data_IF_762433003029
#
_entry.id   IF_762433003029
#
_cell.length_a   1.000
_cell.length_b   1.000
_cell.length_c   1.000
_cell.angle_alpha   90.00
_cell.angle_beta   90.00
_cell.angle_gamma   90.00
#
_symmetry.space_group_name_H-M   'P 1'
#
loop_
_entity.id
_entity.type
_entity.pdbx_description
1 polymer ?
#
# COMPACT_ATOMS: atom_id res chain seq x y z
N UNK A 1 -38.00 10.04 -6.90
CA UNK A 1 -36.44 10.05 -7.73
C UNK A 1 -35.88 8.58 -7.87
N UNK A 2 -36.03 8.35 -8.77
CA UNK A 2 -35.01 7.53 -9.52
C UNK A 2 -33.26 7.29 -9.26
N UNK A 3 -33.04 6.60 -8.45
CA UNK A 3 -31.33 6.93 -8.73
C UNK A 3 -30.90 6.00 -9.88
N UNK A 4 -29.98 6.65 -10.51
CA UNK A 4 -29.51 6.34 -11.84
C UNK A 4 -27.58 5.90 -11.85
N UNK A 5 -27.65 6.40 -10.80
CA UNK A 5 -25.83 6.40 -10.48
C UNK A 5 -25.50 6.71 -9.52
N UNK A 6 -24.73 5.42 -9.50
CA UNK A 6 -24.22 5.16 -7.48
C UNK A 6 -22.19 4.95 -7.62
N UNK A 7 -21.52 5.62 -6.98
CA UNK A 7 -20.41 5.60 -6.48
C UNK A 7 -19.68 5.08 -5.27
N UNK A 8 -19.34 3.90 -5.62
CA UNK A 8 -18.83 3.26 -3.84
C UNK A 8 -17.41 3.30 -3.81
N UNK A 9 -16.84 3.79 -3.24
CA UNK A 9 -15.37 4.39 -2.15
C UNK A 9 -15.31 3.94 -0.79
N UNK A 10 -15.16 2.69 -0.69
CA UNK A 10 -14.93 2.33 0.14
C UNK A 10 -13.18 2.56 0.82
N UNK A 11 -13.42 2.00 1.87
CA UNK A 11 -11.62 1.48 2.10
C UNK A 11 -11.46 0.24 3.07
N UNK A 12 -10.61 -0.45 3.04
CA UNK A 12 -10.68 -1.82 4.01
C UNK A 12 -11.21 -1.63 5.06
N UNK A 13 -11.93 -2.98 5.35
CA UNK A 13 -12.43 -3.06 6.75
C UNK A 13 -10.99 -4.26 7.24
N UNK A 14 -10.11 -3.70 8.15
CA UNK A 14 -9.24 -4.22 8.80
C UNK A 14 -9.16 -5.62 9.20
N UNK A 15 -8.10 -6.12 9.29
CA UNK A 15 -8.49 -7.78 9.26
C UNK A 15 -9.45 -8.86 8.38
N UNK A 16 -10.04 -8.02 7.60
CA UNK A 16 -11.16 -8.78 7.13
C UNK A 16 -11.14 -8.86 5.71
N UNK A 17 -11.65 -7.50 4.91
CA UNK A 17 -11.68 -7.49 3.20
C UNK A 17 -11.31 -6.11 3.25
N UNK A 18 -10.42 -5.76 1.48
CA UNK A 18 -9.89 -4.90 1.17
C UNK A 18 -10.93 -4.18 0.72
N UNK A 19 -10.39 -2.56 0.50
CA UNK A 19 -11.58 -1.60 -0.23
C UNK A 19 -12.09 -2.17 -1.67
N UNK A 20 -11.62 -3.42 -2.22
CA UNK A 20 -12.13 -3.62 -3.46
C UNK A 20 -13.46 -4.62 -3.20
N UNK A 21 -12.99 -5.24 -2.24
CA UNK A 21 -13.65 -6.73 -1.74
C UNK A 21 -15.19 -5.62 -1.51
N UNK A 22 -14.90 -4.63 -0.38
CA UNK A 22 -15.89 -4.81 -0.01
C UNK A 22 -16.61 -3.46 -1.25
N UNK A 23 -16.17 -3.16 -1.99
CA UNK A 23 -16.93 -2.18 -2.93
C UNK A 23 -17.43 -3.27 -3.79
N UNK A 24 -17.07 -4.51 -4.02
CA UNK A 24 -18.06 -5.41 -4.99
C UNK A 24 -18.92 -6.01 -4.23
N UNK A 25 -18.93 -6.68 -2.68
CA UNK A 25 -20.19 -6.91 -1.87
C UNK A 25 -21.29 -6.05 -2.37
N UNK A 26 -21.03 -4.51 -1.99
CA UNK A 26 -21.88 -3.17 -2.22
C UNK A 26 -22.49 -3.29 -3.34
N UNK A 27 -22.13 -3.37 -4.17
CA UNK A 27 -22.68 -3.80 -5.47
C UNK A 27 -23.35 -4.59 -6.01
N UNK A 28 -22.67 -5.66 -5.45
CA UNK A 28 -23.86 -7.55 -5.30
C UNK A 28 -25.24 -6.80 -5.17
N UNK A 29 -25.16 -6.15 -4.03
CA UNK A 29 -26.16 -6.00 -3.17
C UNK A 29 -26.73 -4.84 -3.88
N UNK A 30 -26.94 -3.61 -4.42
CA UNK A 30 -27.29 -2.85 -5.21
C UNK A 30 -27.58 -3.13 -6.39
N UNK A 31 -27.29 -4.27 -7.28
CA UNK A 31 -27.87 -4.92 -8.49
C UNK A 31 -28.75 -5.98 -8.17
N UNK A 32 -28.89 -6.50 -6.92
CA UNK A 32 -30.08 -7.70 -6.25
C UNK A 32 -31.35 -7.20 -6.65
N UNK A 33 -31.27 -5.35 -6.38
CA UNK A 33 -32.09 -4.97 -6.08
C UNK A 33 -32.44 -3.71 -7.26
N UNK A 34 -31.87 -3.54 -8.08
CA UNK A 34 -32.42 -2.89 -8.92
C UNK A 34 -31.35 -2.60 -9.95
N UNK A 35 -30.58 -4.08 -10.80
CA UNK A 35 -29.68 -3.90 -11.67
C UNK A 35 -29.57 -2.80 -13.06
N UNK A 36 -30.55 -1.74 -13.00
CA UNK A 36 -30.47 -0.80 -13.71
C UNK A 36 -29.20 0.30 -13.54
N UNK A 37 -29.01 0.52 -12.03
CA UNK A 37 -28.40 0.99 -11.39
C UNK A 37 -26.60 1.03 -12.30
N UNK A 38 -26.20 1.81 -12.47
CA UNK A 38 -24.58 2.26 -13.03
C UNK A 38 -23.68 2.33 -12.00
N UNK A 39 -23.22 1.39 -11.34
CA UNK A 39 -22.59 1.78 -10.22
C UNK A 39 -20.70 1.44 -10.51
N UNK A 40 -20.09 2.91 -10.50
CA UNK A 40 -18.87 2.71 -10.35
C UNK A 40 -17.92 2.44 -9.06
N UNK A 41 -16.63 1.37 -8.85
CA UNK A 41 -16.16 1.24 -8.11
C UNK A 41 -14.93 2.16 -8.27
N UNK A 42 -14.55 2.49 -6.82
CA UNK A 42 -13.30 3.96 -6.82
C UNK A 42 -12.94 3.63 -5.04
N UNK A 43 -12.44 2.68 -4.83
CA UNK A 43 -11.47 2.19 -3.69
C UNK A 43 -10.87 3.96 -3.43
N UNK A 44 -10.46 3.90 -1.88
CA UNK A 44 -9.96 4.79 -1.71
C UNK A 44 -8.63 4.83 -0.43
N UNK A 45 -7.60 5.02 -0.69
CA UNK A 45 -6.31 4.38 0.07
C UNK A 45 -5.93 6.14 1.31
N UNK A 46 -5.96 5.80 2.26
CA UNK A 46 -4.92 6.88 3.34
C UNK A 46 -3.92 7.00 3.34
N UNK A 47 -2.61 6.23 2.86
CA UNK A 47 -1.16 5.84 2.99
C UNK A 47 -0.99 4.93 3.56
N UNK A 48 -1.84 3.94 4.51
CA UNK A 48 -1.31 3.06 5.10
C UNK A 48 -1.52 1.55 4.44
N UNK A 49 -1.69 0.54 5.11
CA UNK A 49 -2.33 -1.02 4.60
C UNK A 49 -3.29 -0.80 3.35
N UNK A 50 -2.75 -1.31 2.19
CA UNK A 50 -4.27 -1.54 0.88
C UNK A 50 -3.91 -0.48 0.38
N UNK A 51 -2.94 0.87 0.47
CA UNK A 51 -2.78 1.92 -0.39
C UNK A 51 -1.75 1.16 -2.06
N UNK A 52 -1.22 0.63 -1.78
CA UNK A 52 -0.40 -0.51 -2.54
C UNK A 52 -1.27 -0.99 -3.71
N UNK A 53 -1.90 -1.74 -3.63
CA UNK A 53 -3.02 -2.66 -4.14
C UNK A 53 -4.15 -1.76 -5.08
N UNK A 54 -4.50 -0.72 -3.97
CA UNK A 54 -5.74 0.11 -4.52
C UNK A 54 -5.20 0.64 -5.55
N UNK A 55 -3.64 1.03 -5.70
CA UNK A 55 -3.19 2.36 -6.63
C UNK A 55 -3.12 1.63 -7.81
N UNK A 56 -2.28 0.47 -7.62
CA UNK A 56 -1.99 -0.01 -9.09
C UNK A 56 -3.52 -0.65 -9.58
N UNK A 57 -4.19 -1.22 -8.69
CA UNK A 57 -4.98 -1.78 -9.64
C UNK A 57 -5.97 -0.99 -10.44
N UNK A 58 -6.32 0.12 -9.68
CA UNK A 58 -6.74 1.31 -10.16
C UNK A 58 -6.07 1.59 -11.71
N UNK A 59 -4.86 1.72 -11.56
CA UNK A 59 -4.20 2.07 -13.05
C UNK A 59 -3.62 1.02 -14.03
N UNK A 60 -4.08 -0.44 -13.51
CA UNK A 60 -3.32 -1.42 -14.42
C UNK A 60 -1.99 -1.76 -14.28
N UNK A 61 -1.37 -1.10 -13.25
CA UNK A 61 -0.20 -1.42 -12.71
C UNK A 61 0.32 -3.01 -12.17
N UNK A 62 1.47 -2.69 -12.35
CA UNK A 62 2.46 -4.08 -11.54
C UNK A 62 2.65 -4.05 -10.12
N UNK A 63 2.45 -5.13 -9.39
CA UNK A 63 3.31 -5.46 -7.95
C UNK A 63 4.43 -6.13 -8.23
N UNK A 64 5.79 -5.59 -7.53
CA UNK A 64 7.19 -6.31 -7.97
C UNK A 64 7.54 -6.63 -6.42
N UNK A 65 7.93 -7.75 -6.18
CA UNK A 65 8.70 -8.27 -4.69
C UNK A 65 10.49 -7.81 -4.74
N UNK A 66 10.63 -7.46 -3.98
CA UNK A 66 11.98 -7.89 -3.88
C UNK A 66 12.39 -8.09 -2.44
N UNK A 67 13.62 -8.12 -1.50
CA UNK A 67 13.95 -8.54 -1.09
C UNK A 67 14.68 -7.50 0.12
N UNK A 68 14.55 -7.33 1.28
CA UNK A 68 14.38 -6.42 2.04
C UNK A 68 14.91 -6.52 3.25
N UNK A 69 15.02 -5.11 4.20
CA UNK A 69 15.14 -6.28 5.60
C UNK A 69 13.64 -5.55 6.28
N UNK A 70 13.53 -6.39 7.31
CA UNK A 70 12.24 -5.71 8.19
C UNK A 70 12.72 -4.67 8.90
N UNK A 71 11.63 -4.17 10.59
CA UNK A 71 12.33 -3.15 11.24
C UNK A 71 13.83 -3.04 12.30
N UNK A 72 13.56 -4.45 12.19
CA UNK A 72 14.46 -5.04 13.00
C UNK A 72 16.10 -5.50 12.14
N UNK A 73 16.13 -5.13 11.01
CA UNK A 73 17.24 -5.52 9.88
C UNK A 73 17.35 -7.46 9.91
N UNK A 74 16.20 -7.79 10.04
CA UNK A 74 16.10 -9.38 9.32
C UNK A 74 15.41 -9.61 7.88
N UNK A 75 15.93 -10.06 7.02
CA UNK A 75 15.22 -10.26 5.57
C UNK A 75 14.11 -10.77 5.61
N UNK A 76 13.65 -9.89 4.71
CA UNK A 76 11.95 -10.09 4.44
C UNK A 76 11.92 -10.13 2.67
N UNK A 77 10.88 -10.97 2.46
CA UNK A 77 10.33 -10.34 1.02
C UNK A 77 9.30 -9.31 1.43
N UNK A 78 9.31 -8.12 0.66
CA UNK A 78 8.28 -7.03 0.54
C UNK A 78 7.88 -6.77 -0.57
N UNK A 79 7.15 -5.95 -1.09
CA UNK A 79 6.45 -5.23 -1.93
C UNK A 79 6.05 -4.32 -2.41
N UNK A 80 6.70 -3.27 -3.55
CA UNK A 80 6.03 -1.81 -4.13
C UNK A 80 5.26 -2.06 -5.41
N UNK A 81 4.83 -1.23 -5.92
CA UNK A 81 3.92 -1.35 -6.97
C UNK A 81 4.37 -0.52 -8.04
N UNK A 82 4.67 -0.39 -9.26
CA UNK A 82 4.63 0.29 -10.51
C UNK A 82 3.56 0.67 -10.98
N UNK A 83 2.85 1.86 -11.23
CA UNK A 83 1.35 1.94 -11.61
C UNK A 83 1.57 2.06 -13.43
N UNK A 84 0.33 2.24 -13.52
CA UNK A 84 0.30 1.40 -15.05
C UNK A 84 0.91 2.76 -16.54
N UNK A 85 1.25 4.22 -15.56
CA UNK A 85 1.70 5.39 -16.26
C UNK A 85 3.46 4.79 -16.65
N UNK A 86 3.78 3.34 -16.16
CA UNK A 86 5.57 2.91 -16.28
C UNK A 86 6.33 4.03 -15.86
N UNK A 87 5.96 4.93 -15.19
CA UNK A 87 7.02 6.00 -14.62
C UNK A 87 6.86 6.06 -13.30
N UNK A 88 5.07 5.93 -12.43
CA UNK A 88 5.32 6.25 -10.93
C UNK A 88 5.38 5.13 -10.10
N UNK A 89 6.10 4.93 -9.19
CA UNK A 89 6.26 3.91 -8.45
C UNK A 89 5.27 4.33 -6.72
N UNK A 90 4.57 3.16 -6.38
CA UNK A 90 4.44 3.35 -5.18
C UNK A 90 4.71 2.30 -3.58
N UNK A 91 4.89 3.04 -2.78
CA UNK A 91 5.47 2.27 -1.52
C UNK A 91 5.15 2.79 -0.53
N UNK A 92 4.35 1.58 0.17
CA UNK A 92 4.22 1.89 1.46
C UNK A 92 4.90 1.01 2.76
N UNK A 93 5.25 2.29 3.00
CA UNK A 93 6.10 1.91 4.42
C UNK A 93 6.07 0.90 5.58
N UNK A 94 4.59 0.34 5.96
CA UNK A 94 4.32 -0.67 5.96
C UNK A 94 4.54 -1.98 5.86
N UNK A 95 5.06 -2.41 4.56
CA UNK A 95 5.74 -3.77 3.97
C UNK A 95 6.66 -4.04 4.29
N UNK A 96 7.96 -2.85 4.86
CA UNK A 96 9.53 -2.89 4.88
C UNK A 96 9.34 -3.04 6.39
N UNK A 97 8.77 -1.72 6.59
CA UNK A 97 9.13 -0.67 8.40
C UNK A 97 7.85 -0.57 8.78
N UNK A 98 6.67 -1.79 8.98
CA UNK A 98 5.43 -1.92 9.61
C UNK A 98 5.57 -2.47 11.04
N UNK A 99 4.46 -2.10 11.65
CA UNK A 99 4.59 -2.52 12.94
C UNK A 99 3.62 -3.86 13.00
N UNK A 100 2.63 -4.22 11.62
CA UNK A 100 2.13 -5.16 11.77
C UNK A 100 3.61 -6.54 11.52
N UNK A 101 4.63 -6.49 11.14
CA UNK A 101 5.92 -7.24 10.82
C UNK A 101 6.73 -7.43 12.26
N UNK A 102 5.81 -7.05 13.27
CA UNK A 102 6.68 -6.91 14.83
C UNK A 102 5.62 -8.20 15.67
N UNK A 103 6.00 -8.77 16.61
CA UNK A 103 5.72 -9.32 17.94
C UNK A 103 5.59 -8.36 18.58
N UNK A 104 4.77 -8.27 20.11
CA UNK A 104 4.60 -7.16 20.81
C UNK A 104 5.65 -6.91 21.74
N UNK A 105 6.59 -8.19 21.87
CA UNK A 105 7.56 -7.45 22.46
C UNK A 105 9.05 -7.08 21.71
N UNK A 106 8.65 -7.19 20.82
CA UNK A 106 9.58 -6.37 19.51
C UNK A 106 9.08 -4.94 19.21
N UNK A 107 7.98 -3.96 19.77
CA UNK A 107 7.62 -2.97 19.27
C UNK A 107 8.28 -1.99 20.50
N UNK A 108 9.43 -1.45 19.61
CA UNK A 108 10.69 -0.59 20.18
C UNK A 108 10.72 0.64 19.16
N UNK A 109 10.12 2.00 19.02
CA UNK A 109 10.74 2.92 17.88
C UNK A 109 12.07 3.31 18.43
N UNK A 110 13.01 3.02 19.67
CA UNK A 110 14.23 2.97 19.73
C UNK A 110 15.58 1.98 18.61
N UNK A 111 14.45 0.49 18.81
CA UNK A 111 15.21 -0.39 17.98
C UNK A 111 14.52 -0.35 16.42
N UNK A 112 14.14 0.06 16.22
CA UNK A 112 13.45 0.13 14.53
C UNK A 112 13.88 1.04 13.70
N UNK A 113 14.20 0.57 12.69
CA UNK A 113 14.44 1.01 11.30
C UNK A 113 13.62 1.49 9.94
N UNK A 114 13.85 2.72 9.12
CA UNK A 114 13.13 2.92 8.11
C UNK A 114 14.38 1.90 6.63
N UNK A 115 15.27 1.27 7.06
CA UNK A 115 16.20 0.99 6.39
C UNK A 115 15.31 0.33 4.39
N UNK A 116 14.57 -1.10 5.37
CA UNK A 116 13.87 -1.48 4.35
C UNK A 116 13.03 -0.51 3.39
N UNK A 117 12.69 0.03 3.66
CA UNK A 117 11.33 0.83 3.26
C UNK A 117 12.50 1.71 2.15
N UNK A 118 13.80 2.03 2.75
CA UNK A 118 15.14 3.17 1.68
C UNK A 118 14.93 1.56 0.67
N UNK A 119 15.38 0.93 0.95
CA UNK A 119 15.86 -0.67 -0.21
C UNK A 119 14.36 -0.59 -0.85
N UNK A 120 13.36 -0.62 -0.73
CA UNK A 120 11.87 -0.75 -1.88
C UNK A 120 12.19 0.42 -2.79
N UNK A 121 12.51 1.80 -2.12
CA UNK A 121 12.65 3.35 -2.89
C UNK A 121 13.71 2.90 -3.77
N UNK A 122 14.85 2.62 -3.20
CA UNK A 122 16.36 1.89 -4.15
C UNK A 122 15.67 1.22 -5.77
N UNK A 123 15.09 0.22 -4.91
CA UNK A 123 15.11 -0.93 -6.45
C UNK A 123 13.93 -0.60 -7.19
N UNK A 124 12.95 0.51 -6.65
CA UNK A 124 12.16 1.18 -7.51
C UNK A 124 12.72 2.39 -8.35
N UNK A 125 13.36 3.17 -7.93
CA UNK A 125 14.34 4.10 -8.63
C UNK A 125 15.17 3.32 -9.67
N UNK A 126 16.23 2.15 -9.50
CA UNK A 126 16.85 1.08 -10.21
C UNK A 126 16.13 0.78 -11.38
N UNK A 127 14.97 0.51 -11.16
CA UNK A 127 13.64 0.10 -12.34
C UNK A 127 13.67 0.77 -13.07
N UNK A 128 14.50 2.08 -13.00
CA UNK A 128 13.47 3.42 -13.78
C UNK A 128 12.42 4.37 -13.10
N UNK A 129 11.76 3.88 -12.07
CA UNK A 129 10.87 5.19 -11.67
C UNK A 129 11.35 6.52 -11.65
N UNK A 130 10.05 7.37 -11.86
CA UNK A 130 10.70 8.31 -11.33
C UNK A 130 9.62 9.81 -11.15
N UNK A 131 8.68 9.27 -10.65
CA UNK A 131 7.91 9.66 -9.38
C UNK A 131 7.61 8.88 -8.69
N UNK A 132 7.48 9.20 -7.42
CA UNK A 132 7.26 8.17 -6.03
C UNK A 132 6.18 8.67 -5.29
N UNK A 133 5.40 7.37 -5.03
CA UNK A 133 4.00 7.84 -4.14
C UNK A 133 4.58 6.95 -2.35
N UNK A 134 4.76 7.92 -1.62
CA UNK A 134 5.12 7.16 -0.16
C UNK A 134 3.99 6.64 0.83
N UNK A 135 3.25 6.17 0.78
CA UNK A 135 2.65 5.43 1.81
C UNK A 135 3.14 5.71 2.69
N UNK A 136 2.75 6.61 4.12
CA UNK A 136 3.58 6.26 5.69
C UNK A 136 2.92 5.95 6.57
N UNK A 137 1.66 5.30 6.48
CA UNK A 137 0.84 4.56 7.46
C UNK A 137 1.24 3.51 7.89
N UNK A 138 1.13 3.18 9.33
CA UNK A 138 1.65 1.65 9.43
C UNK A 138 2.68 1.73 9.93
N UNK A 139 3.58 2.43 10.18
CA UNK A 139 4.91 2.32 10.27
C UNK A 139 5.57 2.03 12.15
N UNK A 140 6.36 1.26 12.25
CA UNK A 140 7.11 0.86 13.76
C UNK A 140 7.93 1.45 14.14
N UNK A 141 8.91 2.87 13.11
CA UNK A 141 9.70 3.19 13.24
C UNK A 141 9.73 4.96 13.80
N UNK A 142 10.95 5.49 14.16
CA UNK A 142 11.08 6.54 14.69
C UNK A 142 12.21 7.35 14.42
N UNK A 143 13.04 6.82 13.49
CA UNK A 143 14.43 7.25 13.19
C UNK A 143 14.56 8.15 12.20
N UNK A 144 13.66 9.21 11.82
CA UNK A 144 13.33 10.30 11.41
C UNK A 144 13.63 9.74 9.82
N UNK A 145 13.35 8.88 9.08
CA UNK A 145 14.08 8.25 7.84
C UNK A 145 15.55 8.11 7.91
N UNK A 146 16.37 8.47 9.33
CA UNK A 146 18.04 8.09 9.11
C UNK A 146 18.13 6.72 8.13
N UNK A 147 17.14 5.83 8.25
CA UNK A 147 17.62 4.43 7.86
C UNK A 147 17.22 4.21 6.28
N UNK A 148 16.16 5.10 6.11
CA UNK A 148 15.63 5.47 4.62
C UNK A 148 16.51 5.69 3.71
N UNK A 149 17.38 6.80 4.42
CA UNK A 149 18.24 7.59 3.14
C UNK A 149 19.95 6.67 3.33
N UNK A 150 20.54 6.34 4.37
CA UNK A 150 21.45 4.88 4.70
C UNK A 150 21.17 4.29 3.40
N UNK A 151 19.90 3.78 3.27
CA UNK A 151 20.03 2.43 2.38
C UNK A 151 19.77 3.19 0.38
N UNK A 152 19.58 4.49 0.52
CA UNK A 152 19.64 4.85 -1.07
C UNK A 152 21.42 5.12 -1.56
N UNK A 153 21.77 5.51 -0.43
CA UNK A 153 23.37 6.02 -0.96
C UNK A 153 24.47 4.85 -0.47
N UNK A 154 23.88 3.27 0.00
CA UNK A 154 24.48 2.41 -0.05
C UNK A 154 24.49 1.75 -1.10
#
# INVERSE_FOLDING_TARGET
MKIKNILISPQEFKESLTGYEVALAIKDGINRVDSSVNVKIAPVADGGDGTLKTMVDVTNGEIIKENVHDPLGKEIEAEWGKLGDNQTAVIEMARASGLALLNENEKSALNTTTYGTGQLFKAALDSGAKKFILGIGGSATNDGGAGFVSAIVA
#
